data_IF_530538023853
#
_entry.id   IF_530538023853
#
_cell.length_a   1.000
_cell.length_b   1.000
_cell.length_c   1.000
_cell.angle_alpha   90.00
_cell.angle_beta   90.00
_cell.angle_gamma   90.00
#
_symmetry.space_group_name_H-M   'P 1'
#
loop_
_entity.id
_entity.type
_entity.pdbx_description
1 polymer ?
#
# COMPACT_ATOMS: atom_id res chain seq x y z
N UNK A 1 -44.53 37.87 11.56
CA UNK A 1 -44.36 36.27 12.34
C UNK A 1 -43.60 35.53 11.70
N UNK A 2 -41.72 35.60 12.36
CA UNK A 2 -40.88 34.57 11.78
C UNK A 2 -41.21 33.02 12.66
N UNK A 3 -41.85 32.38 11.69
CA UNK A 3 -41.84 30.97 12.37
C UNK A 3 -40.80 30.20 12.74
N UNK A 4 -41.04 29.72 14.08
CA UNK A 4 -39.39 28.84 15.02
C UNK A 4 -39.66 27.81 14.01
N UNK A 5 -38.16 27.61 13.43
CA UNK A 5 -37.89 25.91 13.19
C UNK A 5 -38.46 25.34 14.34
N UNK A 6 -38.83 23.92 14.07
CA UNK A 6 -39.29 22.93 15.26
C UNK A 6 -37.91 22.18 15.56
N UNK A 7 -37.37 22.41 16.40
CA UNK A 7 -36.49 21.63 17.11
C UNK A 7 -36.52 19.96 17.35
N UNK A 8 -35.45 19.29 16.97
CA UNK A 8 -36.33 17.76 16.94
C UNK A 8 -36.38 17.66 18.21
N UNK A 9 -37.27 17.05 18.52
CA UNK A 9 -37.43 16.65 19.92
C UNK A 9 -36.82 15.87 20.28
N UNK A 10 -35.47 15.30 20.74
CA UNK A 10 -35.13 15.27 22.04
C UNK A 10 -35.50 14.94 23.46
N UNK A 11 -35.96 13.50 23.51
CA UNK A 11 -36.45 13.70 25.07
C UNK A 11 -35.64 13.81 26.24
N UNK A 12 -36.17 15.04 27.00
CA UNK A 12 -35.36 15.27 28.26
C UNK A 12 -34.96 13.72 28.66
N UNK A 13 -33.37 13.45 29.12
CA UNK A 13 -33.15 12.03 29.05
C UNK A 13 -31.43 11.65 29.35
N UNK A 14 -31.45 11.18 30.27
CA UNK A 14 -29.86 10.86 30.50
C UNK A 14 -29.37 9.72 29.31
N UNK A 15 -28.32 10.24 28.05
CA UNK A 15 -28.34 9.30 26.77
C UNK A 15 -27.98 7.62 27.35
N UNK A 16 -28.95 6.98 26.37
CA UNK A 16 -28.59 5.79 26.40
C UNK A 16 -27.32 5.24 26.09
N UNK A 17 -27.01 4.26 26.98
CA UNK A 17 -25.57 3.75 26.33
C UNK A 17 -25.03 3.52 25.08
N UNK A 18 -25.83 2.80 24.09
CA UNK A 18 -25.68 3.09 22.87
C UNK A 18 -25.49 4.36 22.03
N UNK A 19 -26.28 5.56 22.22
CA UNK A 19 -25.74 6.85 22.31
C UNK A 19 -24.59 7.27 22.59
N UNK A 20 -24.61 7.21 24.06
CA UNK A 20 -23.06 7.69 24.46
C UNK A 20 -21.66 6.85 23.41
N UNK A 21 -22.25 5.44 23.73
CA UNK A 21 -20.85 4.87 22.34
C UNK A 21 -20.74 5.59 21.33
N UNK A 22 -21.92 5.95 20.39
CA UNK A 22 -22.08 6.35 19.09
C UNK A 22 -21.13 7.93 19.29
N UNK A 23 -21.73 8.62 20.29
CA UNK A 23 -20.87 10.39 20.96
C UNK A 23 -19.62 10.42 20.75
N UNK A 24 -19.15 8.91 21.56
CA UNK A 24 -17.90 9.07 22.04
C UNK A 24 -16.77 8.28 20.59
N UNK A 25 -17.01 7.24 19.72
CA UNK A 25 -16.75 6.80 18.25
C UNK A 25 -16.71 8.16 17.61
N UNK A 26 -17.55 9.22 17.56
CA UNK A 26 -18.04 10.32 16.63
C UNK A 26 -16.70 11.00 17.05
N UNK A 27 -16.48 11.44 18.47
CA UNK A 27 -15.35 12.40 19.22
C UNK A 27 -13.99 12.05 18.82
N UNK A 28 -14.25 10.56 18.97
CA UNK A 28 -12.42 9.74 18.68
C UNK A 28 -12.42 9.65 17.17
N UNK A 29 -13.30 9.62 16.56
CA UNK A 29 -13.12 10.16 14.54
C UNK A 29 -12.42 11.61 14.10
N UNK A 30 -13.62 12.43 15.10
CA UNK A 30 -13.30 13.76 15.02
C UNK A 30 -11.49 14.02 15.17
N UNK A 31 -11.53 13.78 16.58
CA UNK A 31 -9.80 14.09 17.35
C UNK A 31 -8.62 13.52 16.22
N UNK A 32 -9.17 12.51 16.01
CA UNK A 32 -8.16 11.36 14.55
C UNK A 32 -7.94 12.26 13.44
N UNK A 33 -8.82 13.12 12.90
CA UNK A 33 -9.15 13.86 11.40
C UNK A 33 -8.50 14.91 11.85
N UNK A 34 -8.16 15.76 13.19
CA UNK A 34 -7.81 17.38 13.82
C UNK A 34 -6.66 17.04 14.17
N UNK A 35 -5.93 15.70 14.69
CA UNK A 35 -5.09 15.88 15.40
C UNK A 35 -4.13 14.39 14.67
N UNK A 36 -4.22 14.18 13.26
CA UNK A 36 -3.50 13.30 12.69
C UNK A 36 -2.10 13.07 12.59
N UNK A 37 -1.68 11.60 13.02
CA UNK A 37 -0.55 11.61 13.07
C UNK A 37 0.29 11.58 11.52
N UNK A 38 1.41 12.92 11.52
CA UNK A 38 1.94 12.56 9.83
C UNK A 38 2.76 11.55 9.59
N UNK A 39 2.02 11.54 7.98
CA UNK A 39 3.33 9.68 7.79
C UNK A 39 4.66 10.43 7.50
N UNK A 40 5.43 9.89 8.15
CA UNK A 40 6.78 9.80 8.19
C UNK A 40 7.26 8.10 6.95
N UNK A 41 7.86 8.43 5.95
CA UNK A 41 8.37 7.11 5.25
C UNK A 41 9.67 6.54 5.71
N UNK A 42 9.47 5.26 5.38
CA UNK A 42 10.18 3.91 6.01
C UNK A 42 9.73 3.76 7.60
N UNK A 43 8.61 4.17 8.23
CA UNK A 43 8.21 3.64 9.46
C UNK A 43 7.50 2.29 9.56
N UNK A 44 6.87 2.25 8.27
CA UNK A 44 6.12 0.40 8.09
C UNK A 44 4.97 0.74 8.64
N UNK A 45 4.34 1.71 8.72
CA UNK A 45 2.96 2.06 9.54
C UNK A 45 2.11 1.77 8.41
N UNK A 46 0.68 1.50 8.57
CA UNK A 46 -0.35 1.54 7.95
C UNK A 46 -0.92 2.93 7.63
N UNK A 47 -1.22 3.55 6.17
CA UNK A 47 -1.48 5.01 6.13
C UNK A 47 -2.75 4.98 5.85
N UNK A 48 -3.54 6.18 6.21
CA UNK A 48 -5.16 6.53 5.85
C UNK A 48 -4.69 7.18 4.24
N UNK A 49 -5.29 6.65 3.26
CA UNK A 49 -5.34 7.21 1.79
C UNK A 49 -6.42 7.71 2.05
N UNK A 50 -6.85 8.73 0.42
CA UNK A 50 -7.74 8.74 0.03
C UNK A 50 -8.16 8.22 -0.94
N UNK A 51 -9.54 7.75 -1.30
CA UNK A 51 -10.03 7.12 -2.09
C UNK A 51 -11.14 7.44 -2.65
N UNK A 52 -11.35 8.51 -3.42
CA UNK A 52 -12.72 9.28 -3.91
C UNK A 52 -13.05 10.02 -2.61
N UNK A 53 -14.25 9.70 -2.34
CA UNK A 53 -15.37 10.50 -1.05
C UNK A 53 -14.90 9.89 0.66
N UNK A 54 -13.67 8.37 0.39
CA UNK A 54 -14.12 7.74 1.76
C UNK A 54 -12.36 7.98 2.29
N UNK A 55 -12.27 7.19 3.35
CA UNK A 55 -10.84 6.86 3.36
C UNK A 55 -10.30 5.55 3.14
N UNK A 56 -9.40 5.27 3.31
CA UNK A 56 -9.03 3.60 3.15
C UNK A 56 -7.63 3.35 4.07
N UNK A 57 -7.77 2.22 4.44
CA UNK A 57 -6.40 1.94 5.20
C UNK A 57 -5.57 1.16 4.02
N UNK A 58 -4.43 1.41 3.73
CA UNK A 58 -3.16 0.78 3.56
C UNK A 58 -2.31 1.48 4.11
N UNK A 59 -1.10 -0.63 3.02
CA UNK A 59 -0.13 -0.68 3.75
C UNK A 59 1.06 0.27 2.70
N UNK A 60 2.24 0.76 3.06
CA UNK A 60 2.70 1.12 2.12
C UNK A 60 4.25 -0.02 1.66
N UNK A 61 4.96 -0.60 0.31
CA UNK A 61 5.57 -1.54 0.55
C UNK A 61 7.03 -0.87 0.69
N UNK A 62 7.31 -1.85 1.55
CA UNK A 62 8.60 -1.85 2.04
C UNK A 62 9.75 -1.29 1.03
N UNK A 63 10.44 -0.57 1.10
CA UNK A 63 11.60 -0.20 0.28
C UNK A 63 11.38 0.43 -0.65
N UNK A 64 10.08 0.64 -1.10
CA UNK A 64 9.37 1.83 -2.33
C UNK A 64 8.61 3.15 -1.84
N UNK A 65 8.47 3.18 -0.37
CA UNK A 65 8.20 4.02 0.60
C UNK A 65 8.59 5.56 0.46
N UNK A 66 10.09 5.49 0.24
CA UNK A 66 10.75 6.73 0.02
C UNK A 66 10.94 7.81 -1.42
N UNK A 67 9.97 7.38 -2.23
CA UNK A 67 9.99 7.96 -3.19
C UNK A 67 9.00 9.64 -2.88
N UNK A 68 9.13 11.06 -2.91
CA UNK A 68 8.21 12.28 -2.30
C UNK A 68 6.92 12.13 -3.08
N UNK A 69 6.79 11.85 -4.29
CA UNK A 69 5.76 11.63 -5.25
C UNK A 69 4.18 11.05 -5.22
N UNK A 70 5.34 9.37 -5.60
CA UNK A 70 4.65 8.18 -5.80
C UNK A 70 5.43 6.71 -5.34
N UNK A 71 4.35 6.74 -3.78
CA UNK A 71 4.55 5.40 -3.26
C UNK A 71 3.70 4.00 -3.72
N UNK A 72 4.30 2.97 -3.61
CA UNK A 72 3.71 1.83 -3.48
C UNK A 72 2.97 0.96 -2.75
N UNK A 73 1.47 1.25 -2.57
CA UNK A 73 0.33 0.41 -1.37
C UNK A 73 -0.20 -0.44 -1.97
N UNK A 74 -0.89 -1.45 -0.80
CA UNK A 74 -1.76 -2.16 -0.84
C UNK A 74 -2.51 -1.34 -0.18
N UNK A 75 -4.01 -1.89 -0.45
CA UNK A 75 -5.34 -1.68 0.00
C UNK A 75 -5.52 -2.70 0.94
N UNK A 76 -6.00 -2.40 2.78
CA UNK A 76 -6.38 -3.89 3.68
C UNK A 76 -7.60 -3.24 4.12
N UNK A 77 -8.06 -4.20 4.74
CA UNK A 77 -9.47 -3.76 5.01
C UNK A 77 -9.27 -3.68 6.42
N UNK A 78 -10.13 -2.89 6.75
CA UNK A 78 -9.85 -2.15 8.36
C UNK A 78 -10.17 -2.92 9.52
N UNK A 79 -11.21 -4.23 9.42
CA UNK A 79 -10.60 -5.01 10.00
C UNK A 79 -9.65 -6.53 10.43
N UNK A 80 -8.85 -5.72 9.45
CA UNK A 80 -7.36 -6.74 9.14
C UNK A 80 -6.49 -6.57 10.23
N UNK A 81 -6.32 -7.59 10.93
CA UNK A 81 -5.30 -7.56 12.12
C UNK A 81 -3.73 -6.74 11.14
N UNK A 82 -2.92 -5.84 12.00
CA UNK A 82 -2.10 -5.35 11.49
C UNK A 82 -0.76 -6.36 11.02
N UNK A 83 -0.75 -7.97 11.90
CA UNK A 83 0.20 -8.55 11.97
C UNK A 83 -0.32 -9.53 10.61
N UNK A 84 -1.56 -9.77 10.11
CA UNK A 84 -2.04 -10.57 9.79
C UNK A 84 -1.90 -9.73 8.04
N UNK A 85 -2.28 -8.77 7.52
CA UNK A 85 -1.72 -7.98 6.16
C UNK A 85 -0.04 -8.56 6.01
N UNK A 86 0.57 -8.44 6.56
CA UNK A 86 2.04 -9.35 6.56
C UNK A 86 2.47 -10.69 6.78
N UNK A 87 1.83 -11.22 7.24
CA UNK A 87 1.83 -12.98 7.44
C UNK A 87 1.09 -13.83 6.31
N UNK A 88 -0.37 -13.14 6.36
CA UNK A 88 -1.08 -13.61 4.55
C UNK A 88 -1.25 -12.73 3.87
N UNK A 89 0.02 -12.21 2.75
CA UNK A 89 -0.33 -11.64 1.98
C UNK A 89 -1.49 -11.59 0.79
N UNK A 90 -2.50 -12.49 1.39
CA UNK A 90 -3.35 -13.11 0.65
C UNK A 90 -5.21 -12.15 0.96
N UNK A 91 -4.63 -11.96 1.60
CA UNK A 91 -6.37 -10.56 2.01
C UNK A 91 -6.06 -9.32 2.26
N UNK A 92 -4.93 -8.98 1.33
CA UNK A 92 -5.45 -8.22 0.11
C UNK A 92 -7.11 -7.61 0.09
N UNK A 93 -7.24 -6.23 0.72
CA UNK A 93 -8.55 -5.56 0.32
C UNK A 93 -8.95 -5.54 -0.88
N UNK A 94 -8.68 -6.32 -1.75
CA UNK A 94 -8.66 -5.72 -3.33
C UNK A 94 -7.74 -6.95 -3.70
N UNK A 95 -8.00 -8.07 -4.79
CA UNK A 95 -7.10 -8.46 -6.09
C UNK A 95 -6.03 -8.01 -6.60
N UNK A 96 -5.91 -6.31 -6.32
CA UNK A 96 -5.58 -6.00 -7.30
C UNK A 96 -3.79 -5.50 -7.10
N UNK A 97 -3.33 -6.35 -6.21
CA UNK A 97 -1.71 -5.68 -6.01
C UNK A 97 -1.62 -4.91 -5.01
N UNK A 98 -0.38 -4.56 -5.88
CA UNK A 98 -0.05 -2.84 -5.32
C UNK A 98 -0.48 -1.81 -6.33
N UNK A 99 -0.59 -0.90 -5.51
CA UNK A 99 -1.24 0.61 -6.51
C UNK A 99 0.13 1.84 -6.46
N UNK A 100 0.16 2.50 -7.50
CA UNK A 100 0.83 3.83 -7.15
C UNK A 100 -0.13 4.76 -6.13
N UNK A 101 0.59 4.97 -5.03
CA UNK A 101 -0.04 6.04 -4.65
C UNK A 101 0.31 7.79 -4.37
N UNK A 102 -0.20 8.30 -4.65
CA UNK A 102 -0.02 9.86 -4.90
C UNK A 102 0.80 10.69 -3.76
N UNK A 103 1.44 10.85 -2.90
CA UNK A 103 1.65 11.32 -1.52
C UNK A 103 0.93 12.06 -0.90
N UNK A 104 0.18 12.83 -1.81
CA UNK A 104 -1.19 13.79 -1.58
C UNK A 104 -2.06 13.16 -0.92
N UNK A 105 -2.46 12.29 -1.67
CA UNK A 105 -3.42 11.47 -1.21
C UNK A 105 -2.97 10.80 0.31
N UNK A 106 -2.07 10.83 0.85
CA UNK A 106 -2.02 10.37 2.31
C UNK A 106 -2.19 11.26 3.63
N UNK A 107 -2.91 11.17 4.29
CA UNK A 107 -3.29 11.83 5.08
C UNK A 107 -2.82 12.09 6.58
N UNK A 108 -2.38 10.97 6.61
CA UNK A 108 -1.34 10.34 7.55
C UNK A 108 -1.20 8.78 8.01
N UNK A 109 -0.62 8.25 9.44
CA UNK A 109 -0.64 7.23 10.11
C UNK A 109 -2.13 6.99 10.06
N UNK A 110 -2.73 5.59 9.97
CA UNK A 110 -3.90 5.01 10.01
C UNK A 110 -4.57 5.14 11.58
N UNK A 111 -5.69 5.59 11.77
CA UNK A 111 -6.19 5.83 13.44
C UNK A 111 -7.37 4.86 13.21
N UNK A 112 -7.71 3.30 14.03
CA UNK A 112 -9.13 2.75 14.00
C UNK A 112 -9.63 3.70 13.94
N UNK A 113 -10.36 4.95 14.72
CA UNK A 113 -11.20 5.67 14.03
C UNK A 113 -11.70 6.25 13.26
N UNK A 114 -11.12 5.59 12.21
CA UNK A 114 -11.37 6.67 10.81
C UNK A 114 -11.93 5.22 9.93
N UNK A 115 -12.36 4.08 10.77
CA UNK A 115 -13.20 2.88 9.85
C UNK A 115 -14.51 3.42 9.68
N UNK A 116 -15.02 3.95 9.98
CA UNK A 116 -16.69 4.82 10.19
C UNK A 116 -16.73 5.54 8.43
N UNK A 117 -14.98 5.60 7.68
CA UNK A 117 -14.74 6.34 6.56
C UNK A 117 -14.34 5.50 5.33
N UNK A 118 -14.70 4.19 5.46
CA UNK A 118 -14.55 3.19 4.53
C UNK A 118 -15.13 2.84 4.05
N UNK A 119 -14.93 2.56 2.63
CA UNK A 119 -16.46 1.72 2.20
C UNK A 119 -16.81 0.55 2.75
N UNK A 120 -15.72 -0.35 3.38
CA UNK A 120 -16.29 -1.50 3.83
C UNK A 120 -17.43 -1.15 5.47
N UNK A 121 -17.47 -0.02 5.93
CA UNK A 121 -17.97 0.47 6.65
C UNK A 121 -19.05 0.70 6.42
N UNK A 122 -19.38 1.35 5.17
CA UNK A 122 -20.31 1.80 4.70
C UNK A 122 -21.57 0.53 3.82
N UNK A 123 -20.87 -0.98 3.94
CA UNK A 123 -21.47 -1.65 3.05
C UNK A 123 -21.28 -1.73 1.65
N UNK A 124 -19.96 -0.96 1.00
CA UNK A 124 -19.69 -0.93 -0.40
C UNK A 124 -18.51 -1.39 -0.46
N UNK A 125 -17.84 -2.53 -1.43
CA UNK A 125 -17.19 -2.47 -2.24
C UNK A 125 -16.00 -1.19 -2.46
N UNK A 126 -15.16 -1.91 -2.91
CA UNK A 126 -14.35 -0.90 -3.60
C UNK A 126 -14.30 -0.53 -4.88
N UNK A 127 -14.26 0.74 -5.49
CA UNK A 127 -15.30 1.32 -6.55
C UNK A 127 -13.61 -0.01 -7.80
N UNK A 128 -14.16 0.56 -9.14
CA UNK A 128 -13.46 -0.21 -10.14
C UNK A 128 -12.25 0.47 -10.19
N UNK A 129 -12.51 1.98 -10.14
CA UNK A 129 -11.31 2.53 -10.30
C UNK A 129 -11.38 3.36 -9.03
N UNK A 130 -10.13 3.01 -8.50
CA UNK A 130 -10.00 4.00 -7.04
C UNK A 130 -8.65 5.11 -7.24
N UNK A 131 -8.85 6.00 -8.34
CA UNK A 131 -7.37 6.81 -8.93
C UNK A 131 -6.12 6.42 -8.18
N UNK A 132 -5.78 5.01 -8.37
CA UNK A 132 -4.51 4.74 -8.11
C UNK A 132 -4.20 3.61 -9.55
N UNK A 133 -3.13 3.79 -10.14
CA UNK A 133 -2.96 2.64 -11.19
C UNK A 133 -1.63 1.97 -10.64
N UNK A 134 -2.08 0.80 -11.26
CA UNK A 134 -1.09 -0.67 -10.86
C UNK A 134 0.75 -0.49 -10.60
N UNK A 135 0.71 -0.79 -9.62
CA UNK A 135 1.90 -0.49 -9.45
C UNK A 135 2.83 -2.11 -10.04
N UNK A 136 3.75 -1.63 -11.12
CA UNK A 136 4.47 -3.48 -11.58
C UNK A 136 5.57 -3.28 -10.98
N UNK A 137 6.05 -4.53 -11.34
CA UNK A 137 7.65 -4.77 -10.77
C UNK A 137 7.88 -5.79 -11.59
N UNK A 138 9.22 -6.28 -12.12
CA UNK A 138 9.72 -6.94 -12.39
C UNK A 138 10.89 -7.87 -11.57
N UNK A 139 11.37 -8.76 -12.05
CA UNK A 139 12.41 -9.70 -12.03
C UNK A 139 13.43 -9.14 -12.58
N UNK A 140 14.28 -8.28 -12.11
CA UNK A 140 15.69 -8.07 -12.75
C UNK A 140 17.09 -9.05 -12.32
N UNK A 141 17.32 -9.80 -13.57
CA UNK A 141 18.75 -10.40 -13.47
C UNK A 141 19.75 -9.68 -13.42
N UNK A 142 20.78 -9.10 -12.60
CA UNK A 142 21.76 -8.13 -12.36
C UNK A 142 22.86 -9.16 -12.06
N UNK A 143 24.17 -8.32 -13.35
CA UNK A 143 25.51 -9.04 -13.06
C UNK A 143 26.15 -7.96 -12.07
N UNK A 144 26.73 -8.08 -11.27
CA UNK A 144 27.58 -7.32 -10.70
C UNK A 144 29.20 -7.41 -10.52
N UNK A 145 29.50 -6.55 -10.14
CA UNK A 145 31.63 -6.88 -9.96
C UNK A 145 31.53 -6.26 -7.62
N UNK A 146 32.61 -6.74 -7.64
CA UNK A 146 33.02 -6.37 -6.23
C UNK A 146 32.96 -4.99 -6.54
N UNK A 147 32.96 -3.81 -6.96
CA UNK A 147 33.25 -2.64 -6.62
C UNK A 147 31.64 -2.04 -7.20
N UNK A 148 30.73 -2.58 -7.05
CA UNK A 148 29.33 -2.55 -7.37
C UNK A 148 29.14 -2.25 -8.70
N UNK A 149 29.88 -1.56 -9.42
CA UNK A 149 29.42 -2.05 -10.98
C UNK A 149 29.34 -2.67 -11.68
N UNK A 150 27.65 -2.98 -12.84
CA UNK A 150 27.30 -3.97 -12.99
C UNK A 150 25.88 -3.61 -14.37
N UNK A 151 25.38 -4.41 -14.71
CA UNK A 151 24.38 -4.00 -15.89
C UNK A 151 23.48 -5.19 -15.71
N UNK A 152 21.97 -5.00 -15.78
CA UNK A 152 20.89 -5.78 -16.06
C UNK A 152 20.92 -6.51 -17.54
N UNK A 153 21.29 -7.92 -16.77
CA UNK A 153 20.99 -8.71 -17.88
C UNK A 153 20.06 -9.34 -18.55
N UNK A 154 18.52 -9.13 -17.81
CA UNK A 154 17.31 -9.86 -18.26
C UNK A 154 16.42 -9.14 -17.04
N UNK A 155 15.24 -9.31 -17.04
CA UNK A 155 14.13 -8.59 -17.15
C UNK A 155 12.90 -9.42 -17.39
N UNK A 156 11.88 -9.65 -15.99
CA UNK A 156 11.08 -10.47 -16.66
C UNK A 156 9.53 -10.11 -15.51
N UNK A 157 9.06 -9.67 -16.34
CA UNK A 157 7.52 -9.24 -16.29
C UNK A 157 7.06 -8.19 -17.17
N UNK A 158 5.92 -7.33 -17.29
CA UNK A 158 5.08 -6.45 -15.86
C UNK A 158 4.61 -7.85 -14.73
N UNK A 159 4.89 -7.60 -13.32
CA UNK A 159 3.96 -8.48 -12.70
C UNK A 159 3.23 -7.27 -11.81
N UNK A 160 1.81 -7.20 -11.72
CA UNK A 160 1.10 -6.37 -10.68
C UNK A 160 1.24 -7.03 -9.18
N UNK A 161 1.99 -8.30 -9.04
CA UNK A 161 1.68 -9.06 -7.38
C UNK A 161 3.03 -9.30 -7.68
N UNK A 162 3.94 -8.07 -6.61
CA UNK A 162 5.43 -8.66 -5.51
C UNK A 162 5.72 -9.45 -5.48
N UNK A 163 4.46 -10.70 -4.85
CA UNK A 163 4.84 -11.69 -4.27
C UNK A 163 5.45 -12.83 -5.47
N UNK A 164 4.61 -12.46 -6.62
CA UNK A 164 5.25 -13.35 -7.70
C UNK A 164 6.81 -13.16 -8.18
N UNK A 165 7.07 -11.84 -8.32
CA UNK A 165 7.60 -11.33 -8.75
C UNK A 165 9.31 -11.65 -7.88
N UNK A 166 8.95 -11.53 -6.51
CA UNK A 166 9.95 -12.11 -5.32
C UNK A 166 9.63 -13.69 -5.48
N UNK A 167 8.86 -14.79 -5.56
CA UNK A 167 9.02 -16.01 -5.55
C UNK A 167 9.86 -15.85 -6.80
N UNK A 168 9.57 -15.75 -8.04
CA UNK A 168 9.81 -15.58 -9.24
C UNK A 168 11.95 -15.58 -9.24
N UNK A 169 12.11 -14.64 -8.51
CA UNK A 169 13.43 -14.05 -8.08
C UNK A 169 14.30 -15.12 -7.43
N UNK A 170 13.47 -15.14 -6.49
CA UNK A 170 13.70 -16.32 -5.31
C UNK A 170 14.20 -17.72 -6.29
N UNK A 171 13.02 -18.13 -6.38
CA UNK A 171 13.53 -19.44 -7.98
C UNK A 171 14.89 -19.36 -8.47
N UNK A 172 14.59 -17.85 -9.23
CA UNK A 172 16.04 -17.50 -10.47
C UNK A 172 17.25 -17.88 -9.29
N UNK A 173 17.63 -16.86 -8.21
CA UNK A 173 18.57 -17.02 -7.44
C UNK A 173 18.90 -18.75 -6.97
N UNK A 174 17.89 -19.36 -6.44
CA UNK A 174 18.55 -20.79 -6.18
C UNK A 174 18.57 -21.51 -7.51
N UNK A 175 18.38 -21.60 -8.76
CA UNK A 175 19.23 -21.93 -9.76
C UNK A 175 20.42 -21.04 -10.21
N UNK A 176 20.69 -19.91 -9.74
CA UNK A 176 22.01 -19.24 -10.13
C UNK A 176 23.06 -19.66 -8.71
N UNK A 177 22.23 -20.61 -7.90
CA UNK A 177 23.00 -21.07 -6.78
C UNK A 177 24.09 -22.08 -7.01
N UNK A 178 25.58 -22.17 -6.64
CA UNK A 178 26.66 -22.69 -7.82
C UNK A 178 26.97 -22.38 -8.90
N UNK A 179 26.34 -21.75 -9.88
CA UNK A 179 26.89 -21.35 -11.26
C UNK A 179 26.54 -20.28 -11.37
N UNK A 180 26.74 -19.37 -10.41
CA UNK A 180 26.60 -17.93 -10.72
C UNK A 180 28.30 -17.43 -11.00
N UNK A 181 29.19 -18.11 -10.66
CA UNK A 181 30.62 -17.82 -11.20
C UNK A 181 30.98 -18.45 -12.73
N UNK A 182 29.96 -19.11 -13.12
CA UNK A 182 30.42 -19.41 -14.89
C UNK A 182 29.05 -19.07 -15.51
N UNK A 183 28.42 -18.19 -15.45
CA UNK A 183 27.10 -17.67 -16.31
C UNK A 183 27.90 -16.43 -16.40
N UNK A 184 28.82 -15.38 -15.62
CA UNK A 184 29.68 -14.15 -16.87
C UNK A 184 30.74 -14.04 -15.64
N UNK A 185 32.30 -14.62 -15.97
CA UNK A 185 33.33 -14.52 -15.31
C UNK A 185 33.27 -13.01 -14.86
N UNK A 186 33.80 -13.06 -13.88
CA UNK A 186 34.17 -11.93 -12.79
C UNK A 186 32.94 -11.10 -11.99
N UNK A 187 31.71 -11.44 -12.59
CA UNK A 187 30.28 -11.26 -11.66
C UNK A 187 29.67 -12.13 -11.13
N UNK A 188 29.17 -11.61 -9.84
CA UNK A 188 28.45 -12.10 -9.23
C UNK A 188 27.13 -11.97 -9.67
N UNK A 189 26.13 -13.42 -10.69
CA UNK A 189 24.74 -13.15 -10.80
C UNK A 189 23.79 -13.05 -10.01
N UNK A 190 22.57 -12.12 -9.60
CA UNK A 190 21.67 -12.50 -9.12
C UNK A 190 20.12 -11.79 -9.39
N UNK A 191 19.18 -12.42 -9.08
CA UNK A 191 17.94 -11.69 -9.56
C UNK A 191 17.37 -11.05 -8.30
N UNK A 192 16.20 -10.03 -8.76
CA UNK A 192 15.53 -9.31 -7.40
C UNK A 192 14.75 -8.93 -8.14
N UNK A 193 13.44 -8.97 -6.86
CA UNK A 193 12.15 -8.10 -7.78
C UNK A 193 12.81 -6.63 -7.42
N UNK A 194 12.08 -5.48 -8.10
CA UNK A 194 12.69 -4.43 -8.29
C UNK A 194 10.94 -3.70 -9.27
N UNK A 195 10.81 -2.29 -8.88
CA UNK A 195 10.29 -1.65 -9.04
C UNK A 195 10.04 -1.96 -11.35
N UNK A 196 9.17 -1.74 -11.74
CA UNK A 196 9.41 -1.55 -12.97
C UNK A 196 8.37 -0.52 -13.50
N UNK A 197 9.53 0.63 -14.03
CA UNK A 197 8.87 1.55 -15.16
C UNK A 197 9.34 1.03 -16.86
N UNK A 198 7.99 1.71 -17.46
CA UNK A 198 7.95 1.31 -18.83
C UNK A 198 9.14 1.88 -19.49
N UNK A 199 9.49 3.32 -19.24
CA UNK A 199 9.86 4.13 -19.82
C UNK A 199 11.73 3.89 -20.01
N UNK A 200 11.88 3.33 -18.62
CA UNK A 200 13.42 2.50 -18.73
C UNK A 200 14.14 1.64 -19.51
N UNK A 201 12.57 0.97 -20.25
CA UNK A 201 13.13 0.25 -21.77
C UNK A 201 14.30 1.27 -22.00
N UNK A 202 14.87 1.60 -22.56
CA UNK A 202 16.11 1.72 -23.19
C UNK A 202 17.60 1.88 -21.99
N UNK A 203 17.34 1.80 -21.00
CA UNK A 203 18.37 1.79 -20.41
C UNK A 203 18.91 -0.08 -19.92
N UNK A 204 18.07 -1.06 -20.87
CA UNK A 204 18.50 -2.62 -20.73
C UNK A 204 18.70 -2.84 -21.91
N UNK A 205 19.90 -4.05 -21.82
CA UNK A 205 20.80 -4.82 -23.14
C UNK A 205 19.54 -5.69 -23.37
N UNK A 206 18.46 -5.72 -23.18
CA UNK A 206 17.06 -6.82 -23.43
C UNK A 206 16.86 -6.82 -24.83
N UNK A 207 16.98 -7.94 -25.63
CA UNK A 207 16.86 -8.15 -26.83
C UNK A 207 15.51 -7.60 -27.46
#
# INVERSE_FOLDING_TARGET
MKRPFPRCGHTPGALSPEDQAAVNQFRALLAALRDMEPWTPGLYRDIAVRVGPFVERAHPRPGDDHDPDLIAVSLVHPDTPHAAAYLHGHQLYTGRGWLRCETDKILGVWHPALTPLTHAAAGLDLPDDVGMSLAHYAVHVEARRKDNSGRIMLRMGPYTQTWLASRDADRLNTLLEGKAATVVPGFTVTAKAAPFDVSDHESYDDP
#
